data_IF_818208633005
#
_entry.id   IF_818208633005
#
_cell.length_a   1.000
_cell.length_b   1.000
_cell.length_c   1.000
_cell.angle_alpha   90.00
_cell.angle_beta   90.00
_cell.angle_gamma   90.00
#
_symmetry.space_group_name_H-M   'P 1'
#
loop_
_entity.id
_entity.type
_entity.pdbx_description
1 polymer ?
#
# COMPACT_ATOMS: atom_id res chain seq x y z
N UNK A 1 -14.02 -3.74 -1.53
CA UNK A 1 -14.00 -5.31 -1.42
C UNK A 1 -13.25 -5.58 -0.60
N UNK A 2 -13.90 -6.27 0.36
CA UNK A 2 -12.61 -7.54 0.84
C UNK A 2 -13.08 -8.95 0.30
N UNK A 3 -11.88 -9.32 -0.11
CA UNK A 3 -11.95 -10.39 -0.77
C UNK A 3 -11.48 -11.41 0.17
N UNK A 4 -12.24 -12.82 0.35
CA UNK A 4 -11.75 -14.05 1.41
C UNK A 4 -10.68 -14.26 0.82
N UNK A 5 -10.56 -14.41 -0.51
CA UNK A 5 -9.32 -15.73 -1.32
C UNK A 5 -8.29 -14.42 -1.71
N UNK A 6 -7.33 -16.10 -0.94
CA UNK A 6 -5.85 -14.89 -1.83
C UNK A 6 -5.53 -14.34 -2.87
N UNK A 7 -5.20 -13.52 -2.28
CA UNK A 7 -4.66 -11.92 -3.21
C UNK A 7 -3.28 -11.50 -2.99
N UNK A 8 -2.85 -10.83 -3.63
CA UNK A 8 -1.62 -9.79 -3.63
C UNK A 8 -2.06 -8.43 -3.18
N UNK A 9 -1.36 -8.30 -2.23
CA UNK A 9 -1.74 -6.50 -1.23
C UNK A 9 -0.22 -6.12 -1.64
N UNK A 10 -0.16 -4.86 -1.53
CA UNK A 10 1.10 -4.09 -1.63
C UNK A 10 0.70 -2.48 -0.52
N UNK A 11 0.71 -2.25 1.45
CA UNK A 11 0.74 -1.66 1.92
C UNK A 11 1.52 -0.79 2.60
N UNK A 12 1.69 0.31 2.80
CA UNK A 12 2.46 1.50 3.44
C UNK A 12 1.40 1.86 4.35
N UNK A 13 2.35 1.74 5.27
CA UNK A 13 1.77 2.26 6.77
C UNK A 13 2.80 2.80 7.71
N UNK A 14 2.23 2.33 9.11
CA UNK A 14 3.11 2.68 10.41
C UNK A 14 3.16 1.93 10.86
N UNK A 15 4.22 1.42 11.98
CA UNK A 15 4.52 0.22 12.33
C UNK A 15 4.68 0.85 14.17
N UNK A 16 4.73 -0.39 14.98
CA UNK A 16 4.94 0.24 16.34
C UNK A 16 6.43 0.14 16.92
N UNK A 17 7.32 1.11 16.94
CA UNK A 17 8.77 0.84 17.13
C UNK A 17 9.00 0.58 18.70
N UNK A 18 7.86 0.60 19.46
CA UNK A 18 8.54 -0.09 20.88
C UNK A 18 9.02 -1.61 20.78
N UNK A 19 7.56 -2.47 19.76
CA UNK A 19 7.47 -3.26 20.12
C UNK A 19 8.04 -3.97 18.49
N UNK A 20 8.64 -3.32 17.71
CA UNK A 20 8.67 -3.93 16.39
C UNK A 20 7.61 -4.53 15.23
N UNK A 21 6.72 -3.94 15.42
CA UNK A 21 5.20 -4.77 15.26
C UNK A 21 4.77 -4.01 14.04
N UNK A 22 4.68 -4.95 12.90
CA UNK A 22 3.84 -4.39 11.86
C UNK A 22 2.79 -5.01 11.92
N UNK A 23 1.51 -4.31 11.96
CA UNK A 23 0.26 -4.59 11.45
C UNK A 23 0.03 -4.65 10.00
N UNK A 24 -0.23 -5.99 9.54
CA UNK A 24 -0.81 -5.83 7.86
C UNK A 24 -2.76 -5.94 8.02
N UNK A 25 -2.80 -5.42 6.98
CA UNK A 25 -4.30 -5.41 6.55
C UNK A 25 -5.15 -6.10 6.77
N UNK A 26 -4.13 -7.62 5.78
CA UNK A 26 -5.16 -9.14 5.70
C UNK A 26 -4.46 -9.67 6.82
N UNK A 27 -5.62 -10.35 7.61
CA UNK A 27 -4.94 -11.93 8.18
C UNK A 27 -4.18 -13.12 7.03
N UNK A 28 -3.87 -14.24 7.64
CA UNK A 28 -3.74 -15.55 6.73
C UNK A 28 -2.71 -14.60 5.30
N UNK A 29 -1.28 -14.78 6.22
CA UNK A 29 -0.31 -14.15 5.14
C UNK A 29 -0.06 -15.15 4.76
N UNK A 30 0.14 -15.56 3.66
CA UNK A 30 0.80 -16.77 3.05
C UNK A 30 2.44 -16.53 2.17
N UNK A 31 2.66 -15.24 1.89
CA UNK A 31 4.09 -15.26 1.37
C UNK A 31 4.19 -13.56 1.66
N UNK A 32 5.47 -13.12 2.12
CA UNK A 32 5.96 -11.80 2.01
C UNK A 32 7.02 -11.50 1.07
N UNK A 33 6.55 -11.08 -0.03
CA UNK A 33 7.47 -10.89 -1.32
C UNK A 33 8.30 -9.58 -1.41
N UNK A 34 7.64 -8.79 -0.47
CA UNK A 34 9.03 -7.67 -0.41
C UNK A 34 8.75 -6.74 1.28
N UNK A 35 9.38 -6.78 1.96
CA UNK A 35 9.77 -5.44 2.99
C UNK A 35 10.51 -4.86 3.34
N UNK A 36 10.20 -3.53 4.01
CA UNK A 36 10.93 -2.55 4.29
C UNK A 36 10.51 -1.43 5.14
N UNK A 37 11.21 -0.91 5.99
CA UNK A 37 11.13 -0.40 7.07
C UNK A 37 11.70 1.42 7.24
N UNK A 38 12.36 1.75 6.29
CA UNK A 38 12.85 2.90 5.78
C UNK A 38 13.36 3.53 4.51
N UNK A 39 13.53 4.22 3.74
CA UNK A 39 13.93 5.01 3.03
C UNK A 39 14.92 5.25 2.63
N UNK A 40 16.13 4.90 1.86
CA UNK A 40 17.23 5.24 1.67
C UNK A 40 17.78 5.79 0.81
N UNK A 41 18.62 6.71 0.34
CA UNK A 41 19.08 7.46 -0.92
C UNK A 41 19.47 6.39 -1.46
N UNK A 42 18.64 6.03 -2.68
CA UNK A 42 18.61 5.22 -3.73
C UNK A 42 19.71 5.98 -4.58
N UNK A 43 19.28 6.87 -5.85
CA UNK A 43 19.69 7.22 -6.72
C UNK A 43 20.45 9.09 -6.78
N UNK A 44 21.42 9.17 -7.12
CA UNK A 44 21.54 10.49 -7.68
C UNK A 44 21.35 10.85 -9.12
N UNK A 45 20.86 11.92 -9.32
CA UNK A 45 20.79 12.55 -10.66
C UNK A 45 20.90 13.56 -10.62
N UNK A 46 21.82 14.67 -11.81
CA UNK A 46 21.92 15.68 -12.03
C UNK A 46 21.90 15.97 -13.51
N UNK A 47 21.62 17.20 -14.40
CA UNK A 47 21.50 17.64 -15.57
C UNK A 47 22.76 18.69 -15.81
N UNK A 48 23.59 18.17 -16.59
CA UNK A 48 24.91 19.21 -17.02
C UNK A 48 24.18 19.49 -18.23
N UNK A 49 23.34 19.55 -19.10
CA UNK A 49 23.05 20.33 -20.13
C UNK A 49 23.18 21.71 -20.43
N UNK A 50 22.85 22.33 -21.39
CA UNK A 50 23.38 24.06 -22.01
C UNK A 50 21.78 24.27 -21.56
N UNK A 51 20.68 23.68 -21.16
CA UNK A 51 19.26 23.70 -21.21
C UNK A 51 19.03 25.06 -19.57
N UNK A 52 17.76 26.14 -20.10
CA UNK A 52 17.78 27.01 -18.63
C UNK A 52 17.06 26.37 -17.35
N UNK A 53 16.01 25.59 -17.56
CA UNK A 53 15.41 24.48 -16.10
C UNK A 53 15.97 22.89 -16.85
N UNK A 54 15.71 22.20 -15.90
CA UNK A 54 16.20 20.94 -15.39
C UNK A 54 15.51 20.27 -14.49
N UNK A 55 14.43 19.49 -14.32
CA UNK A 55 13.16 18.87 -13.54
C UNK A 55 13.33 17.44 -13.52
N UNK A 56 13.44 16.45 -12.36
CA UNK A 56 13.24 15.23 -12.32
C UNK A 56 11.94 15.02 -11.10
N UNK A 57 10.99 14.00 -12.26
CA UNK A 57 9.75 13.52 -11.44
C UNK A 57 9.68 12.30 -11.31
N UNK A 58 9.46 12.37 -10.24
CA UNK A 58 8.60 10.49 -10.06
C UNK A 58 7.57 9.98 -9.93
N UNK A 59 6.67 9.71 -11.06
CA UNK A 59 5.91 9.22 -11.31
C UNK A 59 5.37 7.78 -10.59
N UNK A 60 3.76 6.80 -10.21
CA UNK A 60 4.08 5.57 -9.94
C UNK A 60 4.98 4.79 -10.94
N UNK A 61 4.86 4.17 -11.92
CA UNK A 61 5.35 3.93 -12.42
C UNK A 61 6.73 4.26 -13.78
N UNK A 62 7.42 5.34 -13.84
CA UNK A 62 8.02 6.25 -14.48
C UNK A 62 8.85 7.44 -13.50
N UNK A 63 10.20 7.03 -14.22
CA UNK A 63 11.03 8.94 -13.72
C UNK A 63 11.11 9.40 -14.63
N UNK A 64 10.48 10.76 -14.66
CA UNK A 64 10.48 11.43 -15.98
C UNK A 64 11.37 12.96 -15.63
N UNK A 65 12.41 12.77 -16.64
CA UNK A 65 13.57 13.93 -16.76
C UNK A 65 12.61 14.99 -17.91
N UNK A 66 12.44 16.08 -17.60
CA UNK A 66 12.24 17.32 -18.15
C UNK A 66 13.65 18.55 -18.16
N UNK A 67 13.48 18.99 -19.35
CA UNK A 67 14.34 20.06 -19.78
C UNK A 67 13.67 21.18 -20.43
N UNK A 68 14.39 22.18 -20.20
CA UNK A 68 13.32 23.60 -21.04
C UNK A 68 14.64 24.47 -21.43
N UNK A 69 14.82 24.16 -23.20
CA UNK A 69 15.42 25.08 -23.25
C UNK A 69 14.70 26.55 -23.77
N UNK A 70 15.53 27.73 -23.81
CA UNK A 70 14.86 29.48 -24.04
C UNK A 70 14.54 29.68 -22.30
N UNK A 71 13.83 30.60 -22.46
CA UNK A 71 13.55 31.41 -21.56
C UNK A 71 11.97 31.03 -21.22
N UNK A 72 11.54 30.32 -20.23
CA UNK A 72 9.92 30.10 -20.30
C UNK A 72 9.01 31.33 -20.51
N UNK A 73 9.29 32.62 -20.47
CA UNK A 73 8.37 33.63 -20.44
C UNK A 73 8.55 34.41 -22.17
N UNK A 74 9.18 33.56 -22.88
CA UNK A 74 9.13 34.42 -24.54
C UNK A 74 9.75 33.78 -25.20
N UNK A 75 9.86 31.80 -25.34
CA UNK A 75 9.35 31.25 -26.02
C UNK A 75 10.41 29.80 -25.59
N UNK A 76 9.79 29.08 -24.88
CA UNK A 76 10.46 27.84 -24.54
C UNK A 76 10.53 26.45 -25.18
N UNK A 77 11.43 25.76 -25.74
CA UNK A 77 11.16 24.48 -25.44
C UNK A 77 11.34 23.52 -24.88
N UNK A 78 10.83 22.52 -24.64
CA UNK A 78 10.65 21.53 -23.59
C UNK A 78 11.18 20.11 -24.27
N UNK A 79 12.11 19.83 -23.68
CA UNK A 79 12.41 18.09 -24.18
C UNK A 79 11.55 17.40 -22.72
N UNK A 80 10.78 16.29 -22.94
CA UNK A 80 10.41 15.05 -22.16
C UNK A 80 10.85 14.19 -22.40
N UNK A 81 11.48 13.18 -21.43
CA UNK A 81 12.32 11.53 -21.63
C UNK A 81 11.27 11.03 -20.51
N UNK A 82 10.46 10.24 -20.73
CA UNK A 82 9.80 9.21 -19.50
C UNK A 82 10.37 7.60 -20.01
N UNK A 83 10.89 7.39 -18.63
CA UNK A 83 11.56 6.21 -18.60
C UNK A 83 10.88 5.34 -17.40
N UNK A 84 10.19 4.27 -18.29
CA UNK A 84 9.33 3.49 -17.34
C UNK A 84 9.91 2.51 -16.18
N UNK A 85 9.56 2.13 -15.41
CA UNK A 85 9.98 1.15 -14.32
C UNK A 85 10.09 0.11 -14.85
N UNK A 86 8.84 -0.62 -15.39
CA UNK A 86 8.74 -1.80 -15.91
C UNK A 86 9.78 -2.42 -16.77
N UNK A 87 10.86 -1.40 -17.51
CA UNK A 87 11.35 -2.19 -18.56
C UNK A 87 13.02 -1.77 -17.83
N UNK A 88 12.88 -1.16 -16.45
CA UNK A 88 14.34 -0.78 -15.67
C UNK A 88 13.85 -1.82 -13.94
N UNK A 89 13.82 -3.20 -13.85
CA UNK A 89 13.06 -3.48 -12.77
C UNK A 89 14.04 -2.72 -11.46
N UNK A 90 15.62 -2.66 -11.88
CA UNK A 90 16.56 -1.91 -10.55
C UNK A 90 16.53 -0.79 -10.56
N UNK A 91 17.16 -0.14 -9.90
CA UNK A 91 17.61 1.11 -9.34
C UNK A 91 18.47 1.13 -10.32
N UNK A 92 19.68 0.17 -10.32
CA UNK A 92 20.84 0.36 -11.11
C UNK A 92 20.67 0.42 -12.68
N UNK A 93 19.85 -0.58 -13.00
CA UNK A 93 19.08 -0.16 -14.54
C UNK A 93 18.47 1.29 -15.39
N UNK A 94 17.48 1.66 -13.71
CA UNK A 94 17.24 2.89 -14.45
C UNK A 94 18.15 4.49 -14.15
N UNK A 95 19.27 4.11 -13.61
CA UNK A 95 20.35 4.95 -13.50
C UNK A 95 21.01 4.92 -14.81
N UNK A 96 20.96 3.62 -15.27
CA UNK A 96 22.21 3.61 -16.61
C UNK A 96 20.87 4.28 -17.63
N UNK A 97 19.69 3.78 -17.90
CA UNK A 97 19.07 4.38 -18.93
C UNK A 97 18.65 5.69 -18.60
N UNK A 98 18.38 6.19 -17.67
CA UNK A 98 18.80 8.14 -17.17
C UNK A 98 19.78 8.79 -17.75
N UNK A 99 20.93 7.65 -17.59
CA UNK A 99 22.36 8.71 -18.04
C UNK A 99 22.01 8.66 -19.84
N UNK A 100 21.48 7.57 -19.88
CA UNK A 100 21.49 7.60 -21.30
C UNK A 100 21.12 8.72 -22.28
N UNK A 101 20.18 9.40 -21.82
CA UNK A 101 19.37 10.73 -21.80
C UNK A 101 20.48 11.71 -21.86
N UNK A 102 20.62 12.41 -23.18
CA UNK A 102 21.64 13.35 -23.75
C UNK A 102 21.87 14.67 -22.40
N UNK A 103 22.76 15.13 -21.56
CA UNK A 103 22.78 15.94 -20.56
C UNK A 103 22.37 15.60 -19.03
N UNK A 104 21.96 14.42 -18.68
CA UNK A 104 21.64 13.97 -17.83
C UNK A 104 22.97 13.18 -17.29
N UNK A 105 22.82 13.02 -16.28
CA UNK A 105 24.18 12.05 -15.82
C UNK A 105 23.26 11.47 -14.17
N UNK A 106 23.11 10.01 -14.02
CA UNK A 106 22.73 9.15 -12.79
C UNK A 106 23.91 8.38 -12.47
N UNK A 107 23.42 7.94 -10.97
CA UNK A 107 24.36 6.92 -10.33
C UNK A 107 23.57 6.36 -9.17
N UNK A 108 23.16 5.09 -9.45
CA UNK A 108 22.58 4.41 -8.32
C UNK A 108 23.24 4.38 -6.96
N UNK A 109 23.01 4.65 -5.85
CA UNK A 109 23.54 4.44 -4.52
C UNK A 109 23.38 3.58 -3.48
N UNK A 110 22.04 2.78 -4.03
CA UNK A 110 21.66 1.70 -3.06
C UNK A 110 20.88 1.00 -4.50
N UNK A 111 20.98 -0.16 -4.41
CA UNK A 111 20.42 -0.87 -5.57
C UNK A 111 18.97 -1.53 -4.97
N UNK A 112 17.80 -1.65 -5.79
CA UNK A 112 16.94 -2.37 -5.30
C UNK A 112 15.72 -1.92 -6.35
N UNK A 113 14.35 -2.33 -6.36
CA UNK A 113 13.19 -2.15 -7.38
C UNK A 113 13.37 -0.90 -7.50
N UNK A 114 13.04 -0.81 -8.63
CA UNK A 114 12.44 0.76 -9.44
C UNK A 114 11.10 1.34 -9.26
N UNK A 115 10.64 0.15 -8.84
CA UNK A 115 9.15 0.75 -8.78
C UNK A 115 9.10 1.21 -7.38
N UNK A 116 9.87 1.10 -6.40
CA UNK A 116 9.62 1.68 -5.08
C UNK A 116 10.88 2.96 -4.82
N UNK A 117 11.15 3.31 -5.80
CA UNK A 117 11.75 5.06 -6.20
C UNK A 117 10.48 5.63 -6.27
N UNK A 118 11.02 6.64 -5.03
CA UNK A 118 10.12 7.94 -4.52
C UNK A 118 10.72 8.95 -4.59
N UNK A 119 10.22 10.26 -4.69
CA UNK A 119 10.74 11.32 -4.48
C UNK A 119 11.32 11.73 -2.77
N UNK A 120 12.15 12.30 -2.65
CA UNK A 120 12.97 13.13 -1.01
C UNK A 120 11.79 14.52 -1.70
N UNK A 121 11.05 14.92 -0.62
CA UNK A 121 10.60 16.16 -0.78
C UNK A 121 11.38 17.32 -1.43
N UNK A 122 11.69 17.21 -2.67
CA UNK A 122 13.03 18.48 -3.17
C UNK A 122 12.96 18.39 -4.05
N UNK A 123 12.11 19.57 -4.78
CA UNK A 123 11.78 19.68 -6.26
C UNK A 123 13.03 20.30 -6.70
N UNK A 124 14.45 18.83 -7.11
CA UNK A 124 15.47 19.97 -7.67
C UNK A 124 15.16 20.56 -9.14
N UNK A 125 14.84 22.04 -8.67
CA UNK A 125 15.02 22.79 -10.08
C UNK A 125 16.23 23.61 -10.16
N UNK A 126 16.67 23.50 -11.53
CA UNK A 126 17.68 24.80 -12.37
C UNK A 126 16.61 25.74 -12.25
N UNK A 127 17.19 26.56 -11.67
CA UNK A 127 16.65 28.04 -11.25
C UNK A 127 17.20 29.03 -12.31
N UNK A 128 16.40 29.55 -13.07
CA UNK A 128 17.37 31.05 -13.79
C UNK A 128 17.93 32.00 -12.36
N UNK A 129 19.31 32.10 -12.67
CA UNK A 129 19.82 33.58 -12.60
C UNK A 129 20.95 33.05 -10.83
N UNK A 130 20.96 32.25 -10.51
CA UNK A 130 21.80 31.81 -9.19
C UNK A 130 22.71 30.62 -9.80
N UNK A 131 24.19 31.30 -9.97
CA UNK A 131 25.66 30.61 -10.22
C UNK A 131 25.39 29.11 -9.97
N UNK A 132 25.27 28.42 -11.22
CA UNK A 132 26.36 27.19 -11.50
C UNK A 132 26.70 26.38 -10.10
N UNK A 133 25.96 25.77 -9.71
CA UNK A 133 25.98 24.65 -8.71
C UNK A 133 25.03 23.63 -9.36
N UNK A 134 25.48 22.71 -10.06
CA UNK A 134 24.66 21.74 -10.55
C UNK A 134 24.26 20.42 -9.08
N UNK A 135 23.79 20.96 -7.96
CA UNK A 135 23.68 20.51 -7.11
C UNK A 135 22.33 19.03 -7.64
N UNK A 136 23.66 17.42 -7.50
CA UNK A 136 22.68 16.75 -7.31
C UNK A 136 21.26 15.81 -6.93
N UNK A 137 20.10 15.61 -7.30
CA UNK A 137 19.06 15.32 -6.82
C UNK A 137 19.22 14.02 -6.05
N UNK A 138 18.84 13.50 -4.90
CA UNK A 138 18.72 12.23 -4.41
C UNK A 138 17.51 11.94 -4.21
N UNK A 139 17.13 10.66 -5.00
CA UNK A 139 15.74 9.96 -4.87
C UNK A 139 15.97 9.08 -3.93
N UNK A 140 15.14 8.45 -3.14
CA UNK A 140 14.82 8.18 -2.31
C UNK A 140 13.96 6.46 -2.81
N UNK A 141 14.02 4.73 -2.18
CA UNK A 141 13.46 4.33 -2.57
C UNK A 141 13.38 3.15 -1.30
N UNK A 142 12.39 2.60 -1.39
CA UNK A 142 12.40 1.68 -0.26
C UNK A 142 12.99 0.34 -0.42
N UNK A 143 14.24 -0.19 0.50
CA UNK A 143 14.94 -0.75 -0.25
C UNK A 143 14.57 -2.46 0.85
N UNK A 144 15.01 -3.61 0.34
CA UNK A 144 14.48 -4.69 0.96
C UNK A 144 15.28 -4.50 2.66
N UNK A 145 14.58 -4.85 3.59
CA UNK A 145 14.82 -4.89 4.70
C UNK A 145 15.51 -6.33 4.65
N UNK A 146 16.76 -6.16 5.40
CA UNK A 146 18.51 -7.38 5.29
C UNK A 146 18.35 -7.91 6.29
N UNK A 147 17.72 -7.81 7.74
CA UNK A 147 17.67 -8.25 8.66
C UNK A 147 16.72 -9.58 8.74
N UNK A 148 16.43 -10.62 9.61
CA UNK A 148 15.40 -11.20 10.29
C UNK A 148 13.82 -10.91 11.06
N UNK A 149 12.93 -11.47 10.48
CA UNK A 149 12.10 -11.21 10.92
C UNK A 149 10.85 -12.13 11.23
N UNK A 150 10.35 -12.33 12.20
CA UNK A 150 9.18 -13.73 12.37
C UNK A 150 7.64 -12.76 11.39
N UNK A 151 7.29 -13.91 10.71
CA UNK A 151 6.03 -13.63 10.28
C UNK A 151 5.00 -14.13 11.49
N UNK A 152 3.66 -13.86 11.88
CA UNK A 152 2.88 -14.34 12.35
C UNK A 152 1.35 -14.15 11.34
N UNK A 153 1.46 -15.19 10.19
CA UNK A 153 0.77 -15.39 9.60
C UNK A 153 -0.71 -15.25 9.67
N UNK A 154 -1.03 -16.10 10.63
CA UNK A 154 -2.38 -16.44 10.80
C UNK A 154 -3.29 -14.84 11.03
N UNK A 155 -2.26 -14.32 12.29
CA UNK A 155 -2.90 -13.15 13.22
C UNK A 155 -2.38 -11.55 11.82
N UNK A 156 -1.63 -11.87 10.99
CA UNK A 156 -1.24 -10.65 9.86
C UNK A 156 -0.24 -9.58 10.79
N UNK A 157 0.34 -10.17 11.42
CA UNK A 157 1.25 -9.12 11.57
C UNK A 157 3.00 -9.64 11.29
N UNK A 158 3.96 -8.82 11.34
CA UNK A 158 4.96 -8.96 11.50
C UNK A 158 5.96 -8.39 12.60
N UNK A 159 6.45 -9.54 13.08
CA UNK A 159 7.93 -8.65 13.91
C UNK A 159 9.26 -8.29 13.03
N UNK A 160 9.35 -7.70 13.30
CA UNK A 160 10.84 -7.12 13.37
C UNK A 160 11.80 -6.85 14.48
N UNK A 161 13.24 -7.24 14.38
CA UNK A 161 14.11 -6.82 15.47
C UNK A 161 14.28 -5.32 15.49
N UNK A 162 13.61 -5.29 17.25
CA UNK A 162 13.06 -4.52 18.09
C UNK A 162 14.52 -3.07 17.78
N UNK A 163 15.41 -3.33 17.13
CA UNK A 163 16.77 -2.14 17.39
C UNK A 163 16.76 -1.01 16.34
N UNK A 164 15.73 -0.46 16.24
CA UNK A 164 15.34 0.63 15.35
C UNK A 164 15.97 2.16 16.14
N UNK A 165 16.66 1.83 16.96
CA UNK A 165 17.65 2.96 17.52
C UNK A 165 18.51 4.28 16.49
N UNK A 166 18.25 3.82 15.02
CA UNK A 166 19.06 4.79 14.28
C UNK A 166 18.08 5.78 13.81
N UNK A 167 17.10 6.03 13.87
CA UNK A 167 15.99 6.96 13.08
C UNK A 167 14.97 7.56 14.48
N UNK A 168 15.35 8.02 15.22
CA UNK A 168 14.38 8.99 15.54
C UNK A 168 13.75 10.10 15.33
N UNK A 169 13.76 10.79 14.51
CA UNK A 169 13.51 11.82 13.53
C UNK A 169 12.11 11.57 12.64
N UNK A 170 12.26 10.54 12.05
CA UNK A 170 11.04 10.27 11.03
C UNK A 170 9.97 9.59 11.21
N UNK A 171 8.56 9.38 11.54
CA UNK A 171 7.81 8.92 11.59
C UNK A 171 8.02 7.53 10.84
N UNK A 172 7.81 6.10 12.34
CA UNK A 172 8.51 4.67 12.01
C UNK A 172 7.15 4.33 10.04
N UNK A 173 7.93 3.92 9.39
CA UNK A 173 6.99 3.92 7.97
C UNK A 173 7.61 2.36 7.46
N UNK A 174 6.61 1.88 7.00
CA UNK A 174 6.74 0.62 6.43
C UNK A 174 6.32 0.18 5.05
N UNK A 175 6.82 -0.44 4.25
CA UNK A 175 6.32 -1.02 3.08
C UNK A 175 6.34 -2.54 3.10
N UNK A 176 5.24 -3.33 2.55
CA UNK A 176 4.87 -4.25 2.07
C UNK A 176 4.43 -4.56 1.26
N UNK A 177 4.78 -5.86 0.53
CA UNK A 177 4.27 -6.49 -0.68
C UNK A 177 4.09 -7.87 -0.50
N UNK A 178 2.71 -8.77 -0.36
CA UNK A 178 2.71 -9.57 0.72
C UNK A 178 1.07 -10.68 -0.24
N UNK A 179 1.18 -11.39 -0.18
CA UNK A 179 0.17 -12.45 -0.57
C UNK A 179 -0.86 -13.10 0.65
N UNK A 180 -1.83 -12.38 0.31
CA UNK A 180 -2.77 -13.15 2.17
C UNK A 180 -4.68 -13.33 1.77
N UNK A 181 -4.46 -13.89 2.21
CA UNK A 181 -6.32 -14.30 2.20
C UNK A 181 -6.23 -15.75 2.53
N UNK A 182 -7.41 -16.15 2.09
CA UNK A 182 -7.78 -18.22 2.37
C UNK A 182 -7.39 -18.46 0.95
N UNK A 183 -6.93 -19.66 1.24
CA UNK A 183 -6.27 -20.39 0.00
C UNK A 183 -8.30 -21.26 -0.23
N UNK A 184 -8.96 -21.81 0.82
CA UNK A 184 -10.06 -22.31 0.75
C UNK A 184 -10.73 -21.30 1.85
N UNK A 185 -11.97 -21.06 1.26
CA UNK A 185 -12.80 -20.31 2.23
C UNK A 185 -13.37 -21.63 3.39
N UNK A 186 -12.78 -20.84 4.67
CA UNK A 186 -13.13 -21.77 6.19
C UNK A 186 -14.40 -22.02 5.93
N UNK A 187 -15.08 -23.20 6.26
CA UNK A 187 -16.32 -23.64 6.58
C UNK A 187 -17.15 -22.95 7.73
N UNK A 188 -16.28 -22.13 8.42
CA UNK A 188 -17.64 -21.50 9.35
C UNK A 188 -17.66 -20.22 8.87
N UNK A 189 -16.89 -19.86 8.20
CA UNK A 189 -16.91 -18.20 7.11
C UNK A 189 -18.09 -18.71 6.29
N UNK A 190 -18.00 -19.82 5.31
CA UNK A 190 -18.97 -20.26 4.45
C UNK A 190 -20.57 -20.45 5.64
N UNK A 191 -20.46 -21.46 6.67
CA UNK A 191 -21.73 -21.35 7.32
C UNK A 191 -22.52 -20.44 7.58
N UNK A 192 -21.68 -19.52 7.88
CA UNK A 192 -21.65 -17.65 8.72
C UNK A 192 -22.48 -17.19 7.68
N UNK A 193 -21.92 -17.13 6.80
CA UNK A 193 -22.55 -16.00 5.07
C UNK A 193 -23.66 -16.92 4.54
N UNK A 194 -24.06 -18.16 4.77
CA UNK A 194 -25.41 -19.05 4.29
C UNK A 194 -26.40 -18.58 5.44
N UNK A 195 -26.23 -18.66 6.75
CA UNK A 195 -27.12 -18.35 7.56
C UNK A 195 -27.59 -17.05 7.53
N UNK A 196 -26.84 -15.95 7.49
CA UNK A 196 -26.75 -14.52 7.01
C UNK A 196 -27.74 -14.05 5.98
N UNK A 197 -27.23 -14.86 4.65
CA UNK A 197 -28.34 -15.01 3.69
C UNK A 197 -29.81 -15.83 3.85
N UNK A 198 -30.01 -16.17 4.41
CA UNK A 198 -30.69 -17.16 4.29
C UNK A 198 -31.49 -16.29 5.86
N UNK A 199 -31.27 -15.83 6.62
CA UNK A 199 -32.10 -15.10 7.49
C UNK A 199 -32.79 -13.69 6.88
N UNK A 200 -31.70 -12.85 6.09
CA UNK A 200 -31.74 -11.79 5.24
C UNK A 200 -32.99 -12.00 4.06
N UNK A 201 -33.14 -13.14 4.02
CA UNK A 201 -33.85 -13.78 2.62
C UNK A 201 -35.07 -13.97 3.26
N UNK A 202 -35.37 -14.67 4.47
CA UNK A 202 -36.83 -14.86 4.91
C UNK A 202 -37.59 -13.62 5.66
N UNK A 203 -36.17 -12.40 5.97
CA UNK A 203 -36.83 -11.29 6.55
C UNK A 203 -37.37 -10.20 5.04
N UNK A 204 -36.89 -10.54 3.91
CA UNK A 204 -37.24 -10.06 3.00
C UNK A 204 -38.50 -10.46 2.58
N UNK A 205 -38.83 -11.51 3.06
CA UNK A 205 -40.51 -12.41 2.56
C UNK A 205 -41.38 -12.24 3.44
N UNK A 206 -41.31 -11.38 5.00
CA UNK A 206 -41.91 -11.06 5.82
C UNK A 206 -42.46 -9.98 5.61
N UNK A 207 -43.48 -9.14 5.84
CA UNK A 207 -44.05 -7.82 6.10
C UNK A 207 -43.74 -7.64 7.62
N UNK A 208 -42.81 -6.67 7.99
CA UNK A 208 -42.23 -6.24 9.19
C UNK A 208 -43.18 -5.40 9.69
N UNK A 209 -43.92 -4.96 9.26
CA UNK A 209 -44.59 -4.00 9.56
C UNK A 209 -46.68 -4.52 10.07
N UNK A 210 -46.94 -5.71 9.84
CA UNK A 210 -47.81 -6.82 9.63
C UNK A 210 -47.51 -7.02 11.20
N UNK A 211 -48.82 -6.69 12.27
CA UNK A 211 -48.55 -6.81 13.57
C UNK A 211 -49.49 -7.96 14.20
N UNK A 212 -50.74 -8.12 13.14
CA UNK A 212 -51.97 -9.31 13.37
C UNK A 212 -52.47 -9.21 12.08
N UNK A 213 -52.68 -10.21 11.73
CA UNK A 213 -53.82 -10.33 10.59
C UNK A 213 -55.01 -11.16 11.09
N UNK A 214 -56.18 -10.62 10.43
CA UNK A 214 -57.56 -11.77 11.03
C UNK A 214 -58.27 -12.00 9.82
N UNK A 215 -58.16 -13.69 9.83
CA UNK A 215 -58.90 -13.96 8.48
C UNK A 215 -59.98 -14.78 9.22
N UNK A 216 -61.52 -14.18 9.08
CA UNK A 216 -62.62 -14.53 9.91
C UNK A 216 -62.58 -14.63 11.34
N UNK A 217 -62.76 -15.71 11.98
CA UNK A 217 -62.81 -15.83 13.42
C UNK A 217 -61.09 -15.90 14.35
N UNK A 218 -60.74 -16.19 13.05
CA UNK A 218 -59.50 -16.87 13.36
C UNK A 218 -58.56 -15.22 13.14
N UNK A 219 -57.89 -15.06 14.24
CA UNK A 219 -56.69 -14.24 14.74
C UNK A 219 -55.62 -14.56 15.47
N UNK A 220 -54.47 -14.02 14.53
CA UNK A 220 -53.07 -14.09 15.20
C UNK A 220 -52.04 -12.90 15.21
N UNK A 221 -51.06 -12.82 16.81
CA UNK A 221 -50.47 -11.58 16.55
C UNK A 221 -48.89 -12.51 16.51
N UNK A 222 -47.87 -11.99 15.92
CA UNK A 222 -46.69 -12.10 15.95
C UNK A 222 -45.99 -11.70 16.69
N UNK A 223 -45.19 -12.33 17.41
CA UNK A 223 -44.48 -12.39 18.16
C UNK A 223 -43.16 -11.61 17.65
N UNK A 224 -43.26 -10.43 18.79
CA UNK A 224 -42.09 -9.63 18.81
C UNK A 224 -40.73 -10.06 18.40
N UNK A 225 -40.12 -9.48 17.66
CA UNK A 225 -39.04 -10.32 16.73
C UNK A 225 -37.82 -9.74 17.44
N UNK A 226 -37.72 -9.25 18.54
CA UNK A 226 -36.52 -8.85 19.40
C UNK A 226 -35.52 -9.67 20.39
N UNK A 227 -36.51 -10.84 20.71
CA UNK A 227 -36.05 -11.49 21.21
C UNK A 227 -34.74 -12.60 20.56
N UNK A 228 -35.32 -12.77 19.43
CA UNK A 228 -34.33 -14.58 19.14
C UNK A 228 -33.01 -13.84 17.87
N UNK A 229 -32.70 -12.39 17.52
CA UNK A 229 -31.58 -12.43 16.85
C UNK A 229 -30.64 -11.99 17.30
N UNK A 230 -30.64 -11.71 18.95
CA UNK A 230 -29.42 -11.24 19.42
C UNK A 230 -28.69 -12.95 19.41
N UNK A 231 -29.16 -13.75 20.03
CA UNK A 231 -28.62 -15.08 19.98
C UNK A 231 -27.74 -15.91 18.74
N UNK A 232 -28.65 -15.42 17.89
CA UNK A 232 -27.83 -15.93 16.48
C UNK A 232 -26.59 -15.03 16.72
N UNK A 233 -26.63 -13.81 16.12
CA UNK A 233 -25.33 -12.61 16.27
C UNK A 233 -23.72 -13.52 16.96
N UNK A 234 -24.61 -13.36 17.84
CA UNK A 234 -23.64 -13.49 19.35
C UNK A 234 -22.72 -15.12 18.75
N UNK A 235 -23.29 -16.11 18.36
CA UNK A 235 -23.14 -16.93 17.48
C UNK A 235 -21.76 -17.16 16.67
N UNK A 236 -21.88 -15.98 15.80
CA UNK A 236 -21.47 -15.59 14.50
C UNK A 236 -20.71 -14.98 14.65
N UNK A 237 -20.36 -13.97 15.92
CA UNK A 237 -19.40 -13.19 16.32
C UNK A 237 -18.51 -14.56 16.90
N UNK A 238 -18.53 -15.22 17.65
CA UNK A 238 -17.60 -16.06 18.46
C UNK A 238 -17.35 -17.43 17.00
N UNK A 239 -17.45 -17.86 15.87
CA UNK A 239 -17.67 -18.73 15.10
C UNK A 239 -16.07 -17.72 14.02
N UNK A 240 -16.64 -16.53 14.17
CA UNK A 240 -15.96 -15.31 13.16
C UNK A 240 -14.69 -14.82 13.98
N UNK A 241 -14.81 -14.81 15.01
CA UNK A 241 -13.62 -14.40 16.30
C UNK A 241 -12.04 -15.13 15.78
N UNK A 242 -12.46 -16.25 15.79
CA UNK A 242 -11.50 -17.23 15.30
C UNK A 242 -10.44 -16.82 13.79
N UNK A 243 -11.15 -16.39 13.25
CA UNK A 243 -10.61 -15.55 12.12
C UNK A 243 -10.50 -14.27 11.65
N UNK A 244 -10.54 -13.20 12.63
CA UNK A 244 -10.79 -12.41 12.67
C UNK A 244 -8.86 -11.76 13.46
N UNK A 245 -8.61 -10.70 12.26
CA UNK A 245 -7.68 -9.89 12.75
C UNK A 245 -7.36 -9.28 14.03
N UNK A 246 -6.24 -9.71 14.83
CA UNK A 246 -6.48 -9.48 16.77
C UNK A 246 -5.38 -7.67 16.42
N UNK A 247 -6.39 -7.13 16.47
CA UNK A 247 -5.96 -5.93 17.01
C UNK A 247 -4.65 -5.46 18.63
N UNK A 248 -3.60 -5.56 18.47
CA UNK A 248 -3.26 -5.75 19.22
C UNK A 248 -2.42 -4.12 19.85
#
# INVERSE_FOLDING_TARGET
DRQFVSQDYSEIGSFDRVNGLIQLGNPNVQAVDFLSVDLHDAMSIYYSGADKLATVEVRTDSLVQRSTTGDPASAATETESDLTAAANDTITELAGVATAVGGWTASSLQNGPSQYLDLKPAIATKGPGKGSSYTPVTLQAWTSYDDDYILHAAEGYIEVATAFHGFTNLPPRFRCDYTAGFGTVPYDVEQVVIELTAEMFKASKIDTNLKSERLGDYAYQLADVTSGSSSRRAVWVDRLSAHRKVVI
#
